data_IF_746523790492
#
_entry.id   IF_746523790492
#
_cell.length_a   1.000
_cell.length_b   1.000
_cell.length_c   1.000
_cell.angle_alpha   90.00
_cell.angle_beta   90.00
_cell.angle_gamma   90.00
#
_symmetry.space_group_name_H-M   'P 1'
#
loop_
_entity.id
_entity.type
_entity.pdbx_description
1 polymer ?
#
# COMPACT_ATOMS: atom_id res chain seq x y z
N UNK A 1 12.27 -1.78 1.86
CA UNK A 1 11.09 -1.20 1.34
C UNK A 1 11.47 0.19 1.88
N UNK A 2 10.22 1.57 1.97
CA UNK A 2 10.35 2.53 1.67
C UNK A 2 9.69 2.71 3.26
N UNK A 3 9.61 2.01 4.55
CA UNK A 3 9.66 2.02 5.84
C UNK A 3 10.99 1.82 6.18
N UNK A 4 12.02 1.02 5.70
CA UNK A 4 13.30 0.72 6.20
C UNK A 4 14.19 1.31 5.77
N UNK A 5 13.77 2.44 4.42
CA UNK A 5 14.76 3.77 4.30
C UNK A 5 14.60 4.70 5.15
N UNK A 6 13.37 4.82 6.09
CA UNK A 6 13.43 5.87 7.35
C UNK A 6 14.38 5.58 8.05
N UNK A 7 13.99 4.38 8.43
CA UNK A 7 14.98 3.91 9.74
C UNK A 7 15.93 3.91 9.51
N UNK A 8 16.89 3.35 8.08
CA UNK A 8 18.43 3.54 8.10
C UNK A 8 18.38 5.18 7.66
N UNK A 9 17.85 5.83 7.34
CA UNK A 9 18.11 7.43 7.67
C UNK A 9 17.98 7.80 9.25
N UNK A 10 17.08 7.83 9.40
CA UNK A 10 17.00 8.11 11.02
C UNK A 10 18.39 7.36 12.22
N UNK A 11 19.07 5.88 11.83
CA UNK A 11 19.76 5.46 12.85
C UNK A 11 20.98 6.26 12.08
N UNK A 12 21.45 6.06 10.77
CA UNK A 12 22.79 6.49 10.24
C UNK A 12 22.41 8.38 10.90
N UNK A 13 21.54 9.10 10.90
CA UNK A 13 21.80 10.47 11.97
C UNK A 13 22.32 10.04 12.91
N UNK A 14 21.49 8.91 13.98
CA UNK A 14 21.61 9.25 15.19
C UNK A 14 22.76 8.73 15.94
N UNK A 15 24.19 7.91 14.71
CA UNK A 15 25.49 7.07 14.99
C UNK A 15 25.84 8.30 14.58
N UNK A 16 25.76 9.19 13.28
CA UNK A 16 27.13 10.05 12.79
C UNK A 16 26.94 11.13 14.11
N UNK A 17 25.95 11.59 14.71
CA UNK A 17 25.49 12.52 15.76
C UNK A 17 26.34 12.07 17.06
N UNK A 18 26.55 10.55 17.55
CA UNK A 18 26.90 10.03 18.19
C UNK A 18 28.50 10.37 18.33
N UNK A 19 28.81 9.85 17.08
CA UNK A 19 30.58 9.60 16.84
C UNK A 19 31.07 11.11 16.41
N UNK A 20 30.31 11.99 16.33
CA UNK A 20 31.30 12.88 15.71
C UNK A 20 31.42 13.83 17.15
N UNK A 21 30.61 13.67 18.39
CA UNK A 21 30.37 14.06 19.80
C UNK A 21 31.30 12.96 20.66
N UNK A 22 31.96 12.21 20.41
CA UNK A 22 32.71 11.37 20.81
C UNK A 22 31.80 10.07 21.92
N UNK A 23 30.84 9.62 21.71
CA UNK A 23 30.07 9.11 22.45
C UNK A 23 29.92 7.49 21.46
N UNK A 24 29.82 6.37 22.07
CA UNK A 24 29.30 5.32 22.02
C UNK A 24 28.04 5.12 20.78
N UNK A 25 27.78 4.15 20.29
CA UNK A 25 26.61 3.68 19.78
C UNK A 25 25.19 3.69 20.70
N UNK A 26 24.40 4.93 20.49
CA UNK A 26 23.24 4.94 21.33
C UNK A 26 22.62 4.16 20.82
N UNK A 27 22.25 3.37 19.89
CA UNK A 27 21.15 2.61 18.95
C UNK A 27 20.59 1.06 20.37
N UNK A 28 19.40 0.83 20.69
CA UNK A 28 19.12 0.00 21.44
C UNK A 28 19.09 -0.96 20.45
N UNK A 29 19.68 -2.48 20.69
CA UNK A 29 20.00 -3.60 20.44
C UNK A 29 18.66 -4.54 19.96
N UNK A 30 18.40 -4.42 18.54
CA UNK A 30 17.15 -5.50 17.71
C UNK A 30 16.87 -6.67 18.30
N UNK A 31 15.63 -6.69 18.84
CA UNK A 31 15.01 -7.76 19.68
C UNK A 31 14.69 -9.06 18.84
N UNK A 32 15.16 -8.69 17.12
CA UNK A 32 15.07 -9.95 16.55
C UNK A 32 15.83 -9.26 15.22
N UNK A 33 15.80 -10.27 13.99
CA UNK A 33 16.66 -10.34 13.14
C UNK A 33 15.72 -9.91 12.03
N UNK A 34 15.62 -9.63 10.85
CA UNK A 34 14.93 -9.67 9.11
C UNK A 34 14.61 -11.48 8.91
N UNK A 35 16.11 -12.53 9.10
CA UNK A 35 15.63 -13.85 9.03
C UNK A 35 14.71 -14.01 9.98
N UNK A 36 15.25 -14.00 11.40
CA UNK A 36 13.78 -14.45 12.22
C UNK A 36 12.14 -14.41 12.13
N UNK A 37 12.19 -12.99 11.20
CA UNK A 37 10.76 -12.54 10.53
C UNK A 37 10.44 -13.57 9.65
N UNK A 38 11.38 -13.95 8.55
CA UNK A 38 11.05 -14.53 7.48
C UNK A 38 10.99 -16.12 7.83
N UNK A 39 11.37 -16.71 9.08
CA UNK A 39 11.41 -17.78 9.47
C UNK A 39 10.24 -18.13 10.07
N UNK A 40 9.70 -17.05 11.03
CA UNK A 40 8.27 -16.91 11.49
C UNK A 40 7.52 -16.85 10.54
N UNK A 41 7.31 -15.84 9.60
CA UNK A 41 6.57 -16.04 8.34
C UNK A 41 6.44 -17.54 8.04
N UNK A 42 7.09 -18.19 6.95
CA UNK A 42 7.43 -19.30 6.72
C UNK A 42 6.20 -20.07 7.67
N UNK A 43 6.65 -20.21 9.12
CA UNK A 43 5.84 -21.36 9.85
C UNK A 43 4.46 -20.59 10.48
N UNK A 44 3.85 -19.62 10.02
CA UNK A 44 2.73 -18.82 10.12
C UNK A 44 2.27 -19.45 8.81
N UNK A 45 2.42 -19.35 7.72
CA UNK A 45 1.65 -20.04 6.63
C UNK A 45 1.66 -21.51 6.68
N UNK A 46 0.89 -21.99 7.40
CA UNK A 46 0.86 -23.23 7.61
C UNK A 46 -0.10 -23.49 6.03
N UNK A 47 -0.33 -24.61 5.52
CA UNK A 47 -0.83 -25.29 5.02
C UNK A 47 -2.30 -25.11 5.00
N UNK A 48 -3.00 -25.10 6.00
CA UNK A 48 -4.44 -25.24 6.39
C UNK A 48 -4.64 -23.06 6.11
N UNK A 49 -3.98 -22.59 6.28
CA UNK A 49 -3.80 -20.84 6.50
C UNK A 49 -3.73 -20.78 5.47
N UNK A 50 -2.80 -21.08 4.14
CA UNK A 50 -2.73 -20.87 3.06
C UNK A 50 -3.92 -20.86 2.25
N UNK A 51 -4.47 -22.36 2.44
CA UNK A 51 -5.62 -23.10 1.85
C UNK A 51 -6.96 -21.95 2.09
N UNK A 52 -7.00 -21.27 2.92
CA UNK A 52 -7.92 -20.75 3.74
C UNK A 52 -8.07 -19.18 2.90
N UNK A 53 -6.94 -18.59 2.92
CA UNK A 53 -6.26 -17.56 2.26
C UNK A 53 -6.49 -17.48 0.53
N UNK A 54 -6.02 -18.63 0.29
CA UNK A 54 -6.14 -18.98 -1.36
C UNK A 54 -7.25 -18.77 -1.75
N UNK A 55 -8.49 -19.60 -1.32
CA UNK A 55 -9.89 -19.91 -0.99
C UNK A 55 -10.79 -18.17 -1.18
N UNK A 56 -10.21 -17.61 -0.18
CA UNK A 56 -11.02 -16.84 0.05
C UNK A 56 -10.53 -15.77 -1.26
N UNK A 57 -9.27 -15.20 -1.70
CA UNK A 57 -8.70 -14.69 -2.95
C UNK A 57 -9.52 -15.44 -3.95
N UNK A 58 -9.41 -16.36 -4.42
CA UNK A 58 -9.86 -17.12 -5.44
C UNK A 58 -11.33 -16.76 -5.47
N UNK A 59 -12.63 -16.60 -4.36
CA UNK A 59 -13.32 -16.54 -4.67
C UNK A 59 -13.80 -14.83 -4.73
N UNK A 60 -13.11 -13.89 -4.02
CA UNK A 60 -12.76 -12.38 -4.15
C UNK A 60 -12.37 -11.67 -5.63
N UNK A 61 -11.70 -12.46 -6.33
CA UNK A 61 -11.38 -12.30 -7.48
C UNK A 61 -11.80 -13.36 -8.62
N UNK A 62 -12.24 -14.02 -8.45
CA UNK A 62 -13.38 -14.70 -9.52
C UNK A 62 -13.87 -13.67 -10.50
N UNK A 63 -13.75 -13.91 -11.87
CA UNK A 63 -14.08 -13.43 -13.03
C UNK A 63 -13.59 -11.64 -12.60
N UNK A 64 -12.70 -11.35 -11.88
CA UNK A 64 -12.13 -10.13 -12.04
C UNK A 64 -12.14 -9.59 -13.04
N UNK A 65 -11.55 -8.32 -13.61
CA UNK A 65 -11.01 -7.85 -15.12
C UNK A 65 -9.35 -8.31 -15.14
N UNK A 66 -9.76 -8.82 -16.15
CA UNK A 66 -7.90 -8.49 -16.44
C UNK A 66 -7.05 -7.60 -16.49
N UNK A 67 -8.26 -6.61 -17.31
CA UNK A 67 -7.25 -5.31 -17.87
C UNK A 67 -8.32 -4.12 -18.04
N UNK A 68 -8.06 -3.01 -16.84
CA UNK A 68 -8.87 -1.48 -16.58
C UNK A 68 -8.30 -0.96 -18.33
N UNK A 69 -9.23 -0.51 -19.19
CA UNK A 69 -9.54 0.11 -20.37
C UNK A 69 -9.59 1.56 -20.37
N UNK A 70 -8.06 1.68 -19.94
CA UNK A 70 -7.80 3.49 -19.92
C UNK A 70 -7.58 4.11 -21.08
N UNK A 71 -7.87 5.18 -21.35
CA UNK A 71 -7.64 6.33 -22.86
C UNK A 71 -6.12 6.44 -23.20
N UNK A 72 -5.25 5.63 -23.32
CA UNK A 72 -4.08 5.54 -23.53
C UNK A 72 -3.70 5.72 -24.92
N UNK A 73 -2.30 6.81 -24.93
CA UNK A 73 -2.01 7.44 -26.44
C UNK A 73 -1.60 6.56 -26.83
N UNK A 74 -0.86 4.96 -26.62
CA UNK A 74 -0.62 4.44 -27.41
C UNK A 74 -1.10 2.76 -27.21
N UNK A 75 -1.37 1.97 -28.29
CA UNK A 75 -1.36 0.59 -27.46
C UNK A 75 -0.18 -0.54 -26.41
N UNK A 76 -0.59 -0.75 -25.98
CA UNK A 76 0.55 -1.60 -24.88
C UNK A 76 1.48 -2.59 -25.92
N UNK A 77 2.63 -2.64 -25.73
CA UNK A 77 3.86 -2.88 -26.67
C UNK A 77 3.95 -4.37 -25.74
N UNK A 78 4.14 -5.27 -26.93
CA UNK A 78 4.85 -6.43 -26.22
C UNK A 78 5.91 -6.81 -25.09
N UNK A 79 6.99 -5.80 -25.20
CA UNK A 79 7.65 -5.48 -24.25
C UNK A 79 8.12 -4.36 -23.75
N UNK A 80 7.87 -4.31 -22.11
CA UNK A 80 7.83 -3.34 -21.57
C UNK A 80 8.88 -2.47 -21.15
N UNK A 81 8.87 -1.06 -21.38
CA UNK A 81 10.32 -0.18 -21.41
C UNK A 81 10.60 0.13 -20.13
N UNK A 82 10.07 -0.22 -18.98
CA UNK A 82 9.88 0.52 -17.87
C UNK A 82 10.04 2.09 -17.56
N UNK A 83 10.22 2.78 -18.53
CA UNK A 83 10.36 3.98 -18.40
C UNK A 83 9.30 4.73 -18.06
N UNK A 84 9.04 5.82 -17.07
CA UNK A 84 7.97 6.55 -16.55
C UNK A 84 8.18 7.82 -16.53
N UNK A 85 7.54 8.75 -16.14
CA UNK A 85 7.49 9.86 -15.69
C UNK A 85 6.12 10.24 -14.34
N UNK A 86 5.93 11.49 -13.51
CA UNK A 86 5.57 11.57 -12.95
C UNK A 86 5.01 12.96 -12.92
N UNK A 87 3.53 13.38 -13.01
CA UNK A 87 2.91 14.83 -12.87
C UNK A 87 2.16 14.83 -11.33
N UNK A 88 3.25 15.80 -10.64
CA UNK A 88 1.84 15.76 -9.26
C UNK A 88 0.90 16.43 -9.02
N UNK A 89 0.16 15.97 -8.68
CA UNK A 89 -1.36 16.15 -8.14
C UNK A 89 -1.71 16.72 -6.30
N UNK A 90 -1.33 18.22 -6.63
CA UNK A 90 -1.71 19.06 -5.01
C UNK A 90 -3.15 19.35 -4.93
N UNK A 91 -3.32 18.60 -3.52
CA UNK A 91 -4.70 19.48 -2.83
C UNK A 91 -4.35 20.10 -1.88
N UNK A 92 -5.19 21.23 -2.24
CA UNK A 92 -4.82 22.92 -1.00
C UNK A 92 -5.69 22.43 0.30
N UNK A 93 -5.18 23.18 1.12
CA UNK A 93 -5.12 22.91 2.38
C UNK A 93 -6.67 23.29 3.18
N UNK A 94 -7.57 23.43 2.12
CA UNK A 94 -8.85 24.19 2.12
C UNK A 94 -9.79 22.43 1.84
N UNK A 95 -9.77 22.10 0.83
CA UNK A 95 -9.97 20.82 0.21
C UNK A 95 -9.41 19.61 1.08
N UNK A 96 -8.08 19.67 1.68
CA UNK A 96 -7.31 18.38 2.31
C UNK A 96 -8.09 18.39 3.69
N UNK A 97 -8.81 19.76 4.02
CA UNK A 97 -9.65 19.80 5.48
C UNK A 97 -11.05 19.23 5.00
N UNK A 98 -11.33 19.75 3.86
CA UNK A 98 -12.96 19.49 3.80
C UNK A 98 -13.05 17.91 3.47
N UNK A 99 -11.91 16.80 3.16
CA UNK A 99 -12.07 15.45 2.69
C UNK A 99 -11.76 14.72 4.00
N UNK A 100 -11.12 15.38 5.12
CA UNK A 100 -10.36 14.76 6.38
C UNK A 100 -12.23 14.59 7.06
N UNK A 101 -12.60 15.91 6.67
CA UNK A 101 -13.93 16.19 7.65
C UNK A 101 -15.12 15.06 6.68
N UNK A 102 -15.40 15.07 5.53
CA UNK A 102 -15.70 13.82 4.98
C UNK A 102 -15.73 12.65 5.60
N UNK A 103 -13.95 12.44 5.50
CA UNK A 103 -13.82 10.85 6.15
C UNK A 103 -14.42 10.75 7.48
N UNK A 104 -14.52 11.61 8.54
CA UNK A 104 -14.76 11.65 10.11
C UNK A 104 -16.29 11.30 10.13
N UNK A 105 -17.04 12.19 8.78
CA UNK A 105 -18.25 12.08 9.08
C UNK A 105 -19.31 10.79 9.11
N UNK A 106 -18.53 10.21 7.72
CA UNK A 106 -18.94 8.64 7.21
C UNK A 106 -18.06 7.96 7.89
N UNK A 107 -17.49 8.20 8.97
CA UNK A 107 -16.87 7.27 9.50
C UNK A 107 -15.74 6.18 9.16
N UNK A 108 -15.20 6.41 8.05
CA UNK A 108 -13.87 6.59 7.55
C UNK A 108 -12.75 6.48 7.62
N UNK A 109 -11.53 6.35 6.70
CA UNK A 109 -10.40 6.64 6.97
C UNK A 109 -9.76 7.66 5.76
N UNK A 110 -9.11 9.04 5.41
CA UNK A 110 -8.78 9.58 4.80
C UNK A 110 -8.35 8.57 3.45
N UNK A 111 -7.40 7.80 3.43
CA UNK A 111 -7.35 6.40 2.78
C UNK A 111 -8.50 6.00 1.90
N UNK A 112 -9.74 5.43 2.53
CA UNK A 112 -10.57 5.17 1.93
C UNK A 112 -11.44 5.87 1.16
N UNK A 113 -11.58 7.52 1.64
CA UNK A 113 -12.45 8.56 0.82
C UNK A 113 -11.34 8.99 -0.31
N UNK A 114 -10.26 8.66 -0.32
CA UNK A 114 -9.23 9.17 -1.31
C UNK A 114 -9.26 7.90 -2.59
N UNK A 115 -9.24 6.55 -2.02
CA UNK A 115 -9.28 5.48 -2.84
C UNK A 115 -10.60 5.14 -3.75
N UNK A 116 -11.85 5.45 -3.08
CA UNK A 116 -12.92 5.57 -3.76
C UNK A 116 -13.16 6.92 -4.88
N UNK A 117 -12.66 8.46 -4.51
CA UNK A 117 -12.51 9.13 -5.45
C UNK A 117 -12.05 8.82 -6.39
N UNK A 118 -10.58 8.14 -6.10
CA UNK A 118 -10.01 7.13 -7.57
C UNK A 118 -10.59 6.88 -8.00
N UNK A 119 -11.40 5.83 -7.73
CA UNK A 119 -12.11 4.37 -8.66
C UNK A 119 -12.71 5.17 -9.55
N UNK A 120 -13.82 6.01 -8.86
CA UNK A 120 -14.79 6.74 -9.78
C UNK A 120 -13.93 7.25 -11.11
N UNK A 121 -12.67 7.68 -10.79
CA UNK A 121 -12.05 8.19 -11.80
C UNK A 121 -12.19 6.70 -12.65
N UNK A 122 -11.62 6.25 -12.41
CA UNK A 122 -10.74 5.36 -13.24
C UNK A 122 -12.06 4.69 -13.83
N UNK A 123 -13.23 3.96 -13.01
CA UNK A 123 -14.33 3.58 -13.78
C UNK A 123 -15.21 4.80 -14.64
N UNK A 124 -15.06 5.83 -14.39
CA UNK A 124 -15.62 6.69 -15.48
C UNK A 124 -14.50 6.86 -17.02
N UNK A 125 -12.89 6.90 -16.54
CA UNK A 125 -12.32 7.03 -17.98
C UNK A 125 -12.60 5.18 -18.47
N UNK A 126 -12.25 4.34 -17.94
CA UNK A 126 -12.52 3.10 -18.37
C UNK A 126 -13.99 2.79 -19.41
N UNK A 127 -15.18 3.52 -18.26
CA UNK A 127 -16.19 2.53 -19.34
C UNK A 127 -16.21 1.56 -18.19
N UNK A 128 -16.03 0.78 -17.34
CA UNK A 128 -16.06 -0.23 -16.39
C UNK A 128 -16.44 0.09 -15.17
N UNK A 129 -17.15 -0.88 -14.75
CA UNK A 129 -17.57 -0.77 -13.29
C UNK A 129 -17.41 -1.54 -11.91
N UNK A 130 -16.26 -2.60 -12.95
CA UNK A 130 -15.58 -3.20 -11.81
C UNK A 130 -13.83 -3.03 -12.14
N UNK A 131 -13.76 -2.65 -10.84
CA UNK A 131 -12.28 -1.72 -10.41
C UNK A 131 -11.07 -2.78 -9.77
N UNK A 132 -10.32 -2.89 -10.19
CA UNK A 132 -9.23 -3.90 -9.36
C UNK A 132 -7.90 -2.60 -8.85
N UNK A 133 -7.90 -2.56 -8.32
CA UNK A 133 -6.79 -1.50 -7.58
C UNK A 133 -5.87 -1.88 -6.87
N UNK A 134 -4.22 -2.06 -6.29
CA UNK A 134 -3.57 -2.90 -5.88
C UNK A 134 -3.04 -1.92 -4.58
N UNK A 135 -2.86 -1.98 -3.48
CA UNK A 135 -2.51 -1.37 -2.60
C UNK A 135 -1.78 -1.91 -1.88
N UNK A 136 -0.15 -0.92 -1.29
CA UNK A 136 0.30 -1.32 -0.44
C UNK A 136 0.15 -1.58 0.86
N UNK A 137 0.57 -2.83 1.51
CA UNK A 137 0.21 -2.57 3.23
C UNK A 137 1.74 -2.53 3.60
N UNK A 138 2.34 -2.03 4.73
CA UNK A 138 3.41 -2.00 5.14
C UNK A 138 3.88 -2.99 5.53
N UNK A 139 3.17 -4.15 6.32
CA UNK A 139 3.20 -5.54 6.52
C UNK A 139 4.06 -5.95 8.00
N UNK A 140 3.94 -4.66 8.54
CA UNK A 140 4.28 -4.43 10.19
C UNK A 140 3.55 -4.28 10.82
N UNK A 141 2.64 -5.61 11.56
CA UNK A 141 1.94 -5.48 12.36
C UNK A 141 2.26 -6.03 13.68
N UNK A 142 3.92 -6.10 13.46
CA UNK A 142 4.15 -6.53 14.79
C UNK A 142 5.49 -5.46 15.59
N UNK A 143 5.11 -4.75 16.85
CA UNK A 143 5.99 -4.11 17.66
C UNK A 143 7.43 -4.33 17.24
N UNK A 144 7.81 -5.41 17.39
CA UNK A 144 9.38 -6.40 17.15
C UNK A 144 9.87 -6.12 15.81
N UNK A 145 8.82 -5.95 14.58
CA UNK A 145 9.46 -5.59 13.30
C UNK A 145 9.74 -4.46 12.76
N UNK A 146 9.04 -3.18 13.75
CA UNK A 146 9.12 -1.71 13.03
C UNK A 146 10.66 -1.17 12.99
N UNK A 147 11.33 -1.52 13.95
CA UNK A 147 12.75 -1.40 13.68
C UNK A 147 13.61 -2.08 13.06
N UNK A 148 12.98 -3.33 12.04
CA UNK A 148 14.11 -3.50 11.39
C UNK A 148 14.31 -3.16 9.64
N UNK A 149 15.41 -3.17 9.38
CA UNK A 149 15.59 -3.15 7.99
C UNK A 149 15.66 -4.44 6.98
N UNK A 150 14.74 -4.08 6.05
CA UNK A 150 14.13 -5.37 5.10
C UNK A 150 12.92 -5.00 4.17
N UNK A 151 12.27 -6.45 3.59
CA UNK A 151 10.86 -5.87 3.27
C UNK A 151 9.93 -6.63 3.28
N UNK A 152 9.03 -5.80 4.05
CA UNK A 152 7.83 -6.40 4.82
C UNK A 152 6.56 -5.93 3.88
N UNK A 153 6.80 -4.91 2.80
CA UNK A 153 5.42 -4.73 2.10
C UNK A 153 5.01 -5.79 1.50
N UNK A 154 3.50 -5.70 1.62
CA UNK A 154 2.33 -6.81 1.11
C UNK A 154 1.69 -6.01 0.24
N UNK A 155 1.11 -6.50 -1.41
CA UNK A 155 0.14 -5.85 -2.01
C UNK A 155 -1.12 -6.50 -1.67
N UNK A 156 -2.48 -5.58 -1.76
CA UNK A 156 -3.86 -6.06 -0.98
C UNK A 156 -4.11 -5.83 -2.38
N UNK A 157 -5.01 -6.51 -3.08
CA UNK A 157 -6.15 -6.58 -4.64
C UNK A 157 -7.41 -5.73 -4.16
N UNK A 158 -7.73 -4.90 -4.03
CA UNK A 158 -8.94 -3.72 -3.69
C UNK A 158 -9.57 -4.19 -5.00
N UNK A 159 -10.97 -5.42 -5.12
CA UNK A 159 -11.51 -5.27 -6.02
C UNK A 159 -12.86 -4.26 -5.56
N UNK A 160 -13.65 -3.39 -6.68
CA UNK A 160 -14.91 -2.37 -5.99
C UNK A 160 -15.51 -2.41 -7.19
N UNK A 161 -17.11 -2.86 -7.14
CA UNK A 161 -18.17 -2.92 -8.02
C UNK A 161 -18.92 -1.88 -7.57
N UNK A 162 -19.09 -0.57 -9.17
CA UNK A 162 -19.69 0.56 -9.09
C UNK A 162 -21.16 0.51 -10.11
N UNK A 163 -21.61 -1.11 -10.32
CA UNK A 163 -22.79 -1.47 -11.22
C UNK A 163 -23.98 -1.04 -10.29
N UNK A 164 -24.55 0.19 -11.08
CA UNK A 164 -26.05 0.83 -10.70
C UNK A 164 -25.89 2.04 -10.17
N UNK A 165 -26.78 2.90 -9.50
CA UNK A 165 -26.72 4.86 -9.42
C UNK A 165 -26.38 4.78 -8.07
N UNK A 166 -25.05 4.73 -7.90
CA UNK A 166 -24.42 5.04 -6.51
C UNK A 166 -23.95 6.48 -6.42
N UNK A 167 -24.28 7.09 -5.09
CA UNK A 167 -23.77 7.87 -4.43
C UNK A 167 -22.35 7.91 -4.11
N UNK A 168 -21.81 8.77 -3.76
CA UNK A 168 -19.74 9.07 -3.07
C UNK A 168 -19.70 7.98 -1.90
N UNK A 169 -21.38 8.30 -1.18
CA UNK A 169 -20.85 7.70 0.17
C UNK A 169 -21.58 6.16 0.13
N UNK A 170 -21.77 5.77 -1.25
CA UNK A 170 -22.33 4.29 -0.97
C UNK A 170 -20.89 3.42 -1.93
#
# INVERSE_FOLDING_TARGET
DGWSANVLIQELNTLYTAFIDGQSDPLPPLAIQYPDYAAWQRQWLSAERIQVQSDYWRAMLSDAPVLLDLPTDRPRPPEQSFAGDTVPVNLDVELTAALKRLSEQQGVTLFMTLLSAWVVVLSRLSGQDDVVIGTPSAGRSRQEVEPLIGFFVNTLALRMDLSGELTVAE
#
